data_IF_487297767319
#
_entry.id   IF_487297767319
#
_cell.length_a   1.000
_cell.length_b   1.000
_cell.length_c   1.000
_cell.angle_alpha   90.00
_cell.angle_beta   90.00
_cell.angle_gamma   90.00
#
_symmetry.space_group_name_H-M   'P 1'
#
loop_
_entity.id
_entity.type
_entity.pdbx_description
1 polymer ?
2 polymer ?
3 non-polymer ?
4 non-polymer ?
5 water ?
#
# COMPACT_ATOMS: atom_id res chain seq x y z
N UNK A 1 15.27 -5.80 28.49
CA UNK A 1 14.56 -4.56 28.23
C UNK A 1 14.32 -4.38 26.74
N UNK A 2 13.29 -3.61 26.39
CA UNK A 2 13.04 -3.27 25.00
C UNK A 2 14.11 -2.32 24.49
N UNK A 3 14.54 -2.54 23.25
CA UNK A 3 15.51 -1.66 22.61
C UNK A 3 15.07 -1.40 21.18
N UNK A 4 15.58 -0.32 20.59
CA UNK A 4 15.26 0.00 19.22
C UNK A 4 16.00 -0.96 18.28
N UNK A 5 15.30 -1.42 17.26
CA UNK A 5 15.90 -2.20 16.20
C UNK A 5 16.33 -1.25 15.09
N UNK A 6 17.63 -1.16 14.85
CA UNK A 6 18.14 -0.33 13.77
C UNK A 6 17.97 -1.09 12.46
N UNK A 7 16.74 -1.17 11.99
CA UNK A 7 16.38 -1.96 10.84
C UNK A 7 16.73 -1.31 9.52
N UNK A 8 17.98 -1.51 9.10
CA UNK A 8 18.42 -1.06 7.79
C UNK A 8 17.68 -1.83 6.71
N UNK A 9 17.15 -1.11 5.72
CA UNK A 9 16.40 -1.71 4.64
C UNK A 9 14.90 -1.54 4.77
N UNK A 10 14.46 -0.99 5.91
CA UNK A 10 13.05 -0.70 6.11
C UNK A 10 12.54 0.24 5.03
N UNK A 11 11.35 -0.05 4.53
CA UNK A 11 10.68 0.80 3.55
C UNK A 11 9.75 1.75 4.30
N UNK A 12 10.00 3.05 4.11
CA UNK A 12 9.39 4.09 4.92
C UNK A 12 8.69 5.18 4.12
N UNK A 13 7.80 5.89 4.80
CA UNK A 13 7.17 7.09 4.26
C UNK A 13 7.27 8.19 5.34
N UNK A 14 6.83 9.40 5.01
CA UNK A 14 6.96 10.51 5.96
C UNK A 14 6.16 10.24 7.23
N UNK A 15 6.64 10.79 8.35
CA UNK A 15 6.05 10.57 9.64
C UNK A 15 5.28 11.78 10.17
N UNK A 16 4.76 11.66 11.40
CA UNK A 16 3.88 12.69 11.98
C UNK A 16 4.56 14.04 12.19
N UNK A 17 5.85 14.03 12.48
CA UNK A 17 6.59 15.27 12.76
C UNK A 17 7.34 15.78 11.53
N UNK A 18 6.97 15.28 10.36
CA UNK A 18 7.59 15.70 9.10
C UNK A 18 7.49 17.20 8.90
N UNK A 19 8.60 17.83 8.54
CA UNK A 19 8.64 19.26 8.30
C UNK A 19 9.63 19.59 7.18
N UNK A 20 9.89 18.61 6.32
CA UNK A 20 10.91 18.76 5.28
C UNK A 20 10.31 18.85 3.90
N UNK A 21 9.16 19.52 3.80
CA UNK A 21 8.55 19.83 2.51
C UNK A 21 8.30 18.63 1.61
N UNK A 22 8.89 18.69 0.41
CA UNK A 22 8.62 17.72 -0.63
C UNK A 22 9.82 16.82 -0.90
N UNK A 23 10.70 16.69 0.09
CA UNK A 23 11.92 15.90 -0.08
C UNK A 23 11.60 14.45 -0.45
N UNK A 24 10.55 13.90 0.16
CA UNK A 24 10.16 12.51 -0.09
C UNK A 24 9.45 12.37 -1.42
N UNK A 25 9.02 13.50 -1.99
CA UNK A 25 8.28 13.51 -3.24
C UNK A 25 6.78 13.62 -3.01
N UNK A 26 6.38 13.82 -1.75
CA UNK A 26 4.99 13.95 -1.39
C UNK A 26 4.57 12.86 -0.41
N UNK A 27 3.47 13.07 0.29
CA UNK A 27 3.00 12.09 1.26
C UNK A 27 2.64 10.77 0.56
N UNK A 28 3.08 9.66 1.16
CA UNK A 28 2.83 8.35 0.59
C UNK A 28 3.98 7.86 -0.26
N UNK A 29 4.87 8.77 -0.64
CA UNK A 29 6.03 8.37 -1.44
C UNK A 29 7.02 7.62 -0.55
N UNK A 30 7.61 6.57 -1.11
CA UNK A 30 8.35 5.59 -0.34
C UNK A 30 9.86 5.77 -0.48
N UNK A 31 10.60 5.38 0.56
CA UNK A 31 12.05 5.44 0.55
C UNK A 31 12.64 4.28 1.34
N UNK A 32 13.95 4.14 1.26
CA UNK A 32 14.66 3.06 1.92
C UNK A 32 15.60 3.58 3.01
N UNK A 33 15.50 3.00 4.20
CA UNK A 33 16.43 3.31 5.28
C UNK A 33 17.81 2.76 4.92
N UNK A 34 18.75 3.67 4.67
CA UNK A 34 20.10 3.26 4.27
C UNK A 34 20.99 2.96 5.48
N UNK A 35 20.95 3.83 6.48
CA UNK A 35 21.80 3.68 7.65
C UNK A 35 21.34 4.57 8.81
N UNK A 36 21.92 4.32 9.98
CA UNK A 36 21.67 5.14 11.16
C UNK A 36 22.94 5.88 11.55
N UNK A 37 22.90 7.21 11.48
CA UNK A 37 24.00 8.04 11.96
C UNK A 37 24.16 7.81 13.47
N UNK A 38 23.03 7.77 14.14
CA UNK A 38 22.97 7.52 15.57
C UNK A 38 21.60 6.95 15.89
N UNK A 39 21.35 6.60 17.15
CA UNK A 39 19.98 6.14 17.47
C UNK A 39 18.92 7.22 17.29
N UNK A 40 19.34 8.47 17.12
CA UNK A 40 18.41 9.59 16.99
C UNK A 40 18.25 10.09 15.56
N UNK A 41 19.15 9.68 14.67
CA UNK A 41 19.21 10.21 13.31
C UNK A 41 19.40 9.10 12.28
N UNK A 42 18.59 9.14 11.22
CA UNK A 42 18.60 8.10 10.20
C UNK A 42 18.74 8.68 8.80
N UNK A 43 19.43 7.97 7.92
CA UNK A 43 19.57 8.37 6.53
C UNK A 43 18.62 7.56 5.64
N UNK A 44 17.83 8.27 4.84
CA UNK A 44 16.89 7.64 3.92
C UNK A 44 17.22 8.03 2.48
N UNK A 45 17.15 7.04 1.59
CA UNK A 45 17.24 7.26 0.15
C UNK A 45 15.85 7.06 -0.44
N UNK A 46 15.22 8.17 -0.82
CA UNK A 46 13.88 8.11 -1.39
C UNK A 46 13.93 7.50 -2.77
N UNK A 47 12.82 6.94 -3.21
CA UNK A 47 12.74 6.29 -4.51
C UNK A 47 12.99 7.30 -5.65
N UNK A 48 12.72 8.57 -5.40
CA UNK A 48 12.96 9.60 -6.40
C UNK A 48 14.45 9.97 -6.51
N UNK A 49 15.27 9.37 -5.64
CA UNK A 49 16.72 9.56 -5.70
C UNK A 49 17.26 10.45 -4.61
N UNK A 50 16.41 11.34 -4.09
CA UNK A 50 16.82 12.25 -3.03
C UNK A 50 17.21 11.49 -1.77
N UNK A 51 18.43 11.72 -1.30
CA UNK A 51 18.91 11.11 -0.06
C UNK A 51 19.05 12.16 1.02
N UNK A 52 18.63 11.84 2.24
CA UNK A 52 18.68 12.82 3.32
C UNK A 52 18.61 12.21 4.71
N UNK A 53 18.97 13.02 5.71
CA UNK A 53 18.95 12.58 7.09
C UNK A 53 17.68 13.05 7.80
N UNK A 54 17.19 12.24 8.73
CA UNK A 54 15.91 12.51 9.38
C UNK A 54 15.92 12.11 10.84
N UNK A 55 14.93 12.62 11.58
CA UNK A 55 14.82 12.39 13.02
C UNK A 55 14.02 11.14 13.33
N UNK A 56 14.52 10.35 14.27
CA UNK A 56 13.82 9.15 14.74
C UNK A 56 13.93 9.04 16.26
N UNK A 57 13.86 10.19 16.93
CA UNK A 57 13.90 10.25 18.38
C UNK A 57 13.39 11.60 18.87
N UNK A 58 12.42 11.57 19.78
CA UNK A 58 11.74 12.78 20.20
C UNK A 58 10.79 13.23 19.11
N UNK A 59 11.36 13.65 17.98
CA UNK A 59 10.59 13.92 16.77
C UNK A 59 10.71 12.74 15.81
N UNK A 60 9.64 12.45 15.08
CA UNK A 60 9.61 11.30 14.18
C UNK A 60 9.19 11.71 12.78
N UNK A 61 10.18 11.80 11.90
CA UNK A 61 9.97 12.23 10.53
C UNK A 61 9.53 11.08 9.62
N UNK A 62 9.52 9.86 10.14
CA UNK A 62 9.27 8.67 9.31
C UNK A 62 8.34 7.64 9.94
N UNK A 63 7.54 7.00 9.09
CA UNK A 63 6.74 5.84 9.46
C UNK A 63 7.26 4.62 8.69
N UNK A 64 7.12 3.43 9.27
CA UNK A 64 7.50 2.19 8.61
C UNK A 64 6.35 1.66 7.77
N UNK A 65 6.53 1.62 6.45
CA UNK A 65 5.55 1.03 5.56
C UNK A 65 5.76 -0.48 5.51
N UNK A 66 7.01 -0.90 5.37
CA UNK A 66 7.32 -2.32 5.34
C UNK A 66 8.72 -2.62 5.87
N UNK A 67 8.80 -3.39 6.96
CA UNK A 67 10.06 -3.75 7.57
C UNK A 67 10.53 -5.13 7.10
N UNK A 68 9.75 -5.80 6.26
CA UNK A 68 10.06 -7.15 5.81
C UNK A 68 11.44 -7.27 5.17
N UNK A 69 11.84 -6.26 4.36
CA UNK A 69 13.18 -6.34 3.77
C UNK A 69 14.32 -6.44 4.80
N UNK A 70 14.08 -6.00 6.03
CA UNK A 70 15.11 -6.09 7.07
C UNK A 70 15.28 -7.53 7.55
N UNK A 71 14.31 -8.38 7.24
CA UNK A 71 14.35 -9.78 7.62
C UNK A 71 13.81 -10.04 9.00
N UNK A 72 13.42 -8.99 9.71
CA UNK A 72 12.83 -9.14 11.03
C UNK A 72 11.58 -10.02 10.92
N UNK A 73 11.44 -10.99 11.83
CA UNK A 73 10.34 -11.94 11.75
C UNK A 73 9.85 -12.36 13.14
N UNK A 74 8.62 -12.85 13.17
CA UNK A 74 7.98 -13.28 14.42
C UNK A 74 7.80 -14.79 14.42
N UNK A 75 8.89 -15.50 14.74
CA UNK A 75 8.87 -16.95 14.78
C UNK A 75 7.76 -17.44 15.70
N UNK A 76 7.03 -18.45 15.24
CA UNK A 76 5.93 -19.01 16.00
C UNK A 76 4.61 -18.36 15.67
N UNK A 77 4.57 -17.59 14.60
CA UNK A 77 3.33 -17.01 14.09
C UNK A 77 3.12 -17.37 12.63
N UNK A 78 1.87 -17.22 12.18
CA UNK A 78 1.51 -17.42 10.78
C UNK A 78 0.42 -16.42 10.42
N UNK A 79 0.50 -15.86 9.21
CA UNK A 79 -0.60 -15.03 8.71
C UNK A 79 -1.75 -15.94 8.31
N UNK A 80 -2.92 -15.72 8.88
CA UNK A 80 -4.02 -16.63 8.69
C UNK A 80 -4.74 -16.46 7.34
N UNK A 81 -4.34 -15.46 6.56
CA UNK A 81 -4.89 -15.29 5.21
C UNK A 81 -3.96 -15.91 4.14
N UNK A 82 -2.74 -15.39 4.03
CA UNK A 82 -1.80 -15.86 3.00
C UNK A 82 -0.89 -16.99 3.50
N UNK A 83 -0.95 -17.29 4.79
CA UNK A 83 -0.23 -18.41 5.40
C UNK A 83 1.29 -18.24 5.39
N UNK A 84 1.76 -17.00 5.27
CA UNK A 84 3.18 -16.71 5.47
C UNK A 84 3.57 -17.16 6.87
N UNK A 85 4.66 -17.91 6.96
CA UNK A 85 5.09 -18.50 8.22
C UNK A 85 6.62 -18.65 8.24
N UNK A 86 7.30 -17.93 9.15
CA UNK A 86 6.79 -16.96 10.11
C UNK A 86 6.34 -15.66 9.46
N UNK A 87 5.56 -14.87 10.16
CA UNK A 87 5.26 -13.51 9.69
C UNK A 87 6.58 -12.74 9.67
N UNK A 88 6.88 -12.16 8.51
CA UNK A 88 8.08 -11.35 8.35
C UNK A 88 7.67 -9.88 8.24
N UNK A 89 8.34 -9.04 9.03
CA UNK A 89 7.98 -7.63 9.14
C UNK A 89 7.11 -7.39 10.36
N UNK A 90 6.25 -6.38 10.27
CA UNK A 90 5.34 -6.03 11.35
C UNK A 90 4.28 -7.12 11.54
N UNK A 91 3.94 -7.42 12.78
CA UNK A 91 2.89 -8.38 13.08
C UNK A 91 1.60 -7.64 13.41
N UNK A 92 0.49 -8.07 12.79
CA UNK A 92 -0.82 -7.49 13.06
C UNK A 92 -1.75 -8.56 13.62
N UNK A 93 -2.15 -8.40 14.87
CA UNK A 93 -2.95 -9.40 15.56
C UNK A 93 -4.36 -8.89 15.79
N UNK A 94 -5.37 -9.62 15.33
CA UNK A 94 -6.75 -9.21 15.57
C UNK A 94 -7.06 -9.32 17.06
N UNK A 95 -7.51 -8.20 17.64
CA UNK A 95 -7.82 -8.17 19.06
C UNK A 95 -9.19 -8.78 19.34
N UNK A 96 -10.03 -8.83 18.31
CA UNK A 96 -11.43 -9.23 18.47
C UNK A 96 -11.70 -10.69 18.08
N UNK A 97 -10.65 -11.41 17.66
CA UNK A 97 -10.76 -12.83 17.35
C UNK A 97 -9.80 -13.65 18.21
N UNK A 98 -10.08 -14.94 18.32
CA UNK A 98 -9.17 -15.86 19.00
C UNK A 98 -8.00 -16.25 18.10
N UNK A 99 -6.79 -15.88 18.51
CA UNK A 99 -5.57 -16.38 17.88
C UNK A 99 -5.55 -16.14 16.36
N UNK A 100 -5.67 -14.88 15.95
CA UNK A 100 -5.69 -14.53 14.54
C UNK A 100 -4.68 -13.42 14.24
N UNK A 101 -3.86 -13.62 13.21
CA UNK A 101 -2.83 -12.66 12.83
C UNK A 101 -2.77 -12.47 11.32
N UNK A 102 -2.33 -11.28 10.92
CA UNK A 102 -2.08 -10.97 9.52
C UNK A 102 -0.67 -10.43 9.33
N UNK A 103 -0.11 -10.63 8.14
CA UNK A 103 1.10 -9.95 7.74
C UNK A 103 0.74 -8.56 7.24
N UNK A 104 1.75 -7.77 6.93
CA UNK A 104 1.55 -6.37 6.53
C UNK A 104 0.80 -6.26 5.21
N UNK A 105 1.16 -7.09 4.25
CA UNK A 105 0.51 -7.08 2.94
C UNK A 105 -0.98 -7.35 3.08
N UNK A 106 -1.32 -8.35 3.89
CA UNK A 106 -2.71 -8.73 4.09
C UNK A 106 -3.47 -7.70 4.93
N UNK A 107 -2.77 -7.08 5.88
CA UNK A 107 -3.40 -6.08 6.74
C UNK A 107 -3.74 -4.82 5.96
N UNK A 108 -2.74 -4.26 5.28
CA UNK A 108 -2.99 -3.08 4.45
C UNK A 108 -3.83 -3.46 3.24
N UNK A 109 -3.84 -4.75 2.91
CA UNK A 109 -4.60 -5.26 1.78
C UNK A 109 -6.04 -5.60 2.11
N UNK A 110 -6.50 -5.16 3.27
CA UNK A 110 -7.90 -5.26 3.67
C UNK A 110 -8.40 -6.70 3.79
N UNK A 111 -7.54 -7.61 4.24
CA UNK A 111 -7.95 -8.98 4.54
C UNK A 111 -8.56 -9.05 5.94
N UNK A 112 -9.28 -10.13 6.21
CA UNK A 112 -10.03 -10.28 7.46
C UNK A 112 -11.12 -9.20 7.50
N UNK A 113 -11.64 -8.87 8.68
CA UNK A 113 -12.72 -7.90 8.81
C UNK A 113 -12.18 -6.50 9.09
N UNK A 114 -12.59 -5.54 8.27
CA UNK A 114 -12.14 -4.16 8.41
C UNK A 114 -12.65 -3.51 9.70
N UNK A 115 -13.74 -4.04 10.23
CA UNK A 115 -14.34 -3.49 11.45
C UNK A 115 -13.74 -4.12 12.71
N UNK A 116 -12.95 -5.18 12.54
CA UNK A 116 -12.22 -5.75 13.66
C UNK A 116 -10.97 -4.93 13.96
N UNK A 117 -10.82 -4.49 15.19
CA UNK A 117 -9.64 -3.74 15.59
C UNK A 117 -8.45 -4.66 15.83
N UNK A 118 -7.28 -4.22 15.38
CA UNK A 118 -6.05 -5.00 15.49
C UNK A 118 -5.08 -4.41 16.51
N UNK A 119 -4.28 -5.30 17.11
CA UNK A 119 -3.02 -4.93 17.74
C UNK A 119 -1.89 -4.82 16.72
N UNK A 120 -1.12 -3.74 16.79
CA UNK A 120 0.16 -3.66 16.10
C UNK A 120 1.25 -4.19 17.01
N UNK A 121 2.02 -5.14 16.47
CA UNK A 121 3.18 -5.68 17.16
C UNK A 121 4.36 -5.54 16.20
N UNK A 122 5.07 -4.42 16.32
CA UNK A 122 6.09 -4.05 15.35
C UNK A 122 7.28 -5.01 15.35
N UNK A 123 7.79 -5.30 16.54
CA UNK A 123 8.88 -6.25 16.71
C UNK A 123 8.50 -7.31 17.73
N UNK A 124 9.26 -8.44 17.75
CA UNK A 124 9.09 -9.46 18.77
C UNK A 124 9.13 -8.91 20.20
N UNK A 125 9.88 -7.84 20.41
CA UNK A 125 10.03 -7.25 21.73
C UNK A 125 8.97 -6.20 22.04
N UNK A 126 8.17 -5.83 21.04
CA UNK A 126 7.19 -4.77 21.20
C UNK A 126 6.01 -5.18 22.09
N UNK A 127 5.50 -4.23 22.87
CA UNK A 127 4.22 -4.41 23.54
C UNK A 127 3.12 -4.10 22.52
N UNK A 128 2.04 -4.87 22.56
CA UNK A 128 1.00 -4.75 21.54
C UNK A 128 0.21 -3.47 21.72
N UNK A 129 -0.10 -2.82 20.60
CA UNK A 129 -0.79 -1.53 20.59
C UNK A 129 -2.13 -1.63 19.88
N UNK A 130 -3.22 -1.45 20.62
CA UNK A 130 -4.55 -1.54 20.04
C UNK A 130 -4.82 -0.34 19.11
N UNK A 131 -5.33 -0.65 17.92
CA UNK A 131 -5.57 0.37 16.90
C UNK A 131 -7.06 0.60 16.70
N UNK A 132 -7.40 1.71 16.04
CA UNK A 132 -8.75 1.92 15.54
C UNK A 132 -9.00 0.93 14.41
N UNK A 133 -10.27 0.70 14.08
CA UNK A 133 -10.61 -0.20 12.99
C UNK A 133 -10.11 0.38 11.67
N UNK A 134 -9.73 -0.50 10.75
CA UNK A 134 -9.33 -0.07 9.41
C UNK A 134 -10.48 0.64 8.71
N UNK A 135 -11.70 0.19 8.97
CA UNK A 135 -12.87 0.73 8.27
C UNK A 135 -13.10 2.21 8.60
N UNK A 136 -12.69 2.64 9.79
CA UNK A 136 -12.86 4.04 10.19
C UNK A 136 -11.58 4.87 10.04
N UNK A 137 -10.52 4.25 9.51
CA UNK A 137 -9.20 4.87 9.47
C UNK A 137 -8.83 5.31 8.05
N UNK A 138 -7.98 6.33 7.95
CA UNK A 138 -7.57 6.88 6.66
C UNK A 138 -6.61 5.96 5.91
N UNK A 139 -6.88 5.80 4.61
CA UNK A 139 -6.04 4.97 3.73
C UNK A 139 -5.51 5.82 2.59
N UNK A 140 -4.19 5.84 2.43
CA UNK A 140 -3.56 6.56 1.31
C UNK A 140 -2.76 5.59 0.46
N UNK A 141 -2.33 6.07 -0.71
CA UNK A 141 -1.65 5.23 -1.68
C UNK A 141 -0.14 5.40 -1.61
N UNK A 142 0.57 4.28 -1.64
CA UNK A 142 2.02 4.30 -1.67
C UNK A 142 2.49 4.59 -3.09
N UNK A 143 3.53 5.41 -3.22
CA UNK A 143 4.08 5.75 -4.53
C UNK A 143 5.60 5.64 -4.53
N UNK A 144 6.15 5.13 -5.63
CA UNK A 144 7.58 5.00 -5.78
C UNK A 144 7.96 3.83 -6.66
N UNK A 145 8.99 3.10 -6.24
CA UNK A 145 9.45 1.95 -7.01
C UNK A 145 8.51 0.76 -6.78
N UNK A 146 7.57 0.61 -7.71
CA UNK A 146 6.64 -0.51 -7.73
C UNK A 146 6.41 -0.90 -9.18
N UNK A 147 5.64 -1.96 -9.39
CA UNK A 147 5.36 -2.44 -10.75
C UNK A 147 4.84 -1.31 -11.63
N UNK A 148 5.48 -1.13 -12.78
CA UNK A 148 5.09 -0.11 -13.74
C UNK A 148 5.92 1.15 -13.65
N UNK A 149 6.73 1.27 -12.60
CA UNK A 149 7.55 2.46 -12.41
C UNK A 149 8.65 2.58 -13.46
N UNK A 150 8.94 3.82 -13.85
CA UNK A 150 10.04 4.09 -14.76
C UNK A 150 11.26 4.50 -13.94
N UNK A 151 12.36 3.76 -14.12
CA UNK A 151 13.55 3.88 -13.28
C UNK A 151 14.85 4.03 -14.07
N UNK A 152 15.85 4.60 -13.40
CA UNK A 152 17.24 4.57 -13.85
C UNK A 152 18.07 3.98 -12.73
N UNK A 153 19.38 3.83 -12.94
CA UNK A 153 20.24 3.27 -11.92
C UNK A 153 20.30 4.20 -10.70
N UNK A 154 20.39 3.59 -9.52
CA UNK A 154 20.43 4.33 -8.26
C UNK A 154 21.84 4.49 -7.73
N UNK A 155 21.95 4.96 -6.49
CA UNK A 155 23.24 5.32 -5.90
C UNK A 155 24.11 4.11 -5.58
N UNK A 156 23.49 2.99 -5.23
CA UNK A 156 24.22 1.79 -4.83
C UNK A 156 24.47 0.83 -6.00
N UNK A 157 24.16 1.28 -7.22
CA UNK A 157 24.36 0.48 -8.43
C UNK A 157 25.77 -0.09 -8.48
N UNK A 158 25.87 -1.39 -8.78
CA UNK A 158 27.16 -2.06 -8.91
C UNK A 158 27.08 -3.15 -9.98
N UNK A 159 26.25 -2.92 -10.99
CA UNK A 159 25.93 -3.96 -11.96
C UNK A 159 26.36 -3.58 -13.39
N UNK A 160 27.56 -3.03 -13.53
CA UNK A 160 28.15 -2.79 -14.84
C UNK A 160 27.28 -1.84 -15.68
N UNK A 161 27.08 -2.16 -16.95
CA UNK A 161 26.17 -1.43 -17.82
C UNK A 161 25.00 -2.32 -18.24
N UNK A 162 24.41 -3.02 -17.27
CA UNK A 162 23.25 -3.87 -17.51
C UNK A 162 22.08 -3.04 -18.01
N UNK A 163 22.03 -1.78 -17.60
CA UNK A 163 20.97 -0.86 -18.01
C UNK A 163 21.28 -0.20 -19.36
N UNK A 164 22.46 -0.47 -19.89
CA UNK A 164 22.89 0.11 -21.15
C UNK A 164 23.63 1.43 -20.96
N UNK A 165 23.77 1.85 -19.70
CA UNK A 165 24.47 3.08 -19.38
C UNK A 165 23.72 3.90 -18.35
N UNK A 166 24.48 4.65 -17.53
CA UNK A 166 23.90 5.51 -16.52
C UNK A 166 22.97 6.55 -17.14
N UNK A 167 21.71 6.55 -16.70
CA UNK A 167 20.73 7.47 -17.22
C UNK A 167 19.76 6.79 -18.17
N UNK A 168 20.17 5.66 -18.73
CA UNK A 168 19.27 4.85 -19.54
C UNK A 168 18.15 4.31 -18.65
N UNK A 169 16.96 4.16 -19.22
CA UNK A 169 15.77 3.87 -18.45
C UNK A 169 15.24 2.45 -18.66
N UNK A 170 14.39 2.03 -17.74
CA UNK A 170 13.76 0.73 -17.78
C UNK A 170 12.46 0.76 -17.00
N UNK A 171 11.74 -0.36 -17.00
CA UNK A 171 10.46 -0.44 -16.32
C UNK A 171 10.47 -1.54 -15.27
N UNK A 172 10.04 -1.20 -14.06
CA UNK A 172 9.87 -2.17 -12.99
C UNK A 172 8.70 -3.10 -13.34
N UNK A 173 9.01 -4.38 -13.51
CA UNK A 173 8.00 -5.36 -13.87
C UNK A 173 7.32 -5.93 -12.64
N UNK A 174 8.09 -6.08 -11.57
CA UNK A 174 7.62 -6.79 -10.38
C UNK A 174 8.53 -6.53 -9.18
N UNK A 175 7.94 -6.44 -8.00
CA UNK A 175 8.71 -6.40 -6.76
C UNK A 175 8.88 -7.83 -6.26
N UNK A 176 10.13 -8.21 -6.00
CA UNK A 176 10.45 -9.58 -5.60
C UNK A 176 11.29 -9.61 -4.32
N UNK A 177 11.50 -10.83 -3.82
CA UNK A 177 12.37 -11.04 -2.68
C UNK A 177 13.80 -11.28 -3.15
N UNK A 178 14.73 -10.46 -2.70
CA UNK A 178 16.14 -10.65 -3.05
C UNK A 178 16.62 -11.98 -2.52
N UNK A 179 16.09 -12.35 -1.35
CA UNK A 179 16.35 -13.65 -0.74
C UNK A 179 15.12 -14.07 0.04
N UNK A 180 15.08 -15.34 0.45
CA UNK A 180 13.94 -15.85 1.20
C UNK A 180 13.80 -15.14 2.54
N UNK A 181 14.92 -14.74 3.12
CA UNK A 181 14.92 -14.08 4.42
C UNK A 181 14.62 -12.58 4.32
N UNK A 182 14.56 -12.05 3.11
CA UNK A 182 14.33 -10.63 2.88
C UNK A 182 13.28 -10.38 1.81
N UNK A 183 11.99 -10.53 2.17
CA UNK A 183 10.93 -10.34 1.18
C UNK A 183 10.73 -8.88 0.76
N UNK A 184 10.17 -8.69 -0.43
CA UNK A 184 9.76 -7.37 -0.90
C UNK A 184 10.92 -6.39 -0.95
N UNK A 185 12.11 -6.90 -1.23
CA UNK A 185 13.33 -6.12 -1.11
C UNK A 185 14.02 -5.90 -2.44
N UNK A 186 13.43 -6.41 -3.51
CA UNK A 186 14.03 -6.25 -4.83
C UNK A 186 13.01 -5.85 -5.89
N UNK A 187 13.51 -5.30 -6.99
CA UNK A 187 12.69 -4.96 -8.14
C UNK A 187 13.28 -5.59 -9.40
N UNK A 188 12.44 -6.30 -10.14
CA UNK A 188 12.85 -6.86 -11.43
C UNK A 188 12.59 -5.82 -12.50
N UNK A 189 13.65 -5.49 -13.25
CA UNK A 189 13.59 -4.43 -14.25
C UNK A 189 13.84 -4.97 -15.65
N UNK A 190 12.96 -4.53 -16.55
CA UNK A 190 13.10 -4.73 -17.98
C UNK A 190 13.59 -3.42 -18.59
N UNK A 191 14.86 -3.37 -18.96
CA UNK A 191 15.46 -2.15 -19.47
C UNK A 191 14.96 -1.83 -20.89
N UNK A 192 15.02 -0.57 -21.26
CA UNK A 192 14.51 -0.13 -22.56
C UNK A 192 15.29 -0.74 -23.72
N UNK A 193 16.50 -1.22 -23.46
CA UNK A 193 17.32 -1.84 -24.50
C UNK A 193 17.12 -3.35 -24.56
N UNK A 194 16.14 -3.86 -23.81
CA UNK A 194 15.78 -5.27 -23.86
C UNK A 194 16.46 -6.11 -22.81
N UNK A 195 17.47 -5.55 -22.15
CA UNK A 195 18.13 -6.22 -21.05
C UNK A 195 17.19 -6.29 -19.86
N UNK A 196 17.39 -7.28 -18.99
CA UNK A 196 16.51 -7.46 -17.85
C UNK A 196 17.26 -8.09 -16.69
N UNK A 197 16.90 -7.69 -15.47
CA UNK A 197 17.54 -8.26 -14.28
C UNK A 197 16.87 -7.84 -12.98
N UNK A 198 17.34 -8.41 -11.88
CA UNK A 198 16.82 -8.12 -10.55
C UNK A 198 17.75 -7.15 -9.83
N UNK A 199 17.17 -6.16 -9.15
CA UNK A 199 17.97 -5.15 -8.46
C UNK A 199 17.47 -4.90 -7.05
N UNK A 200 18.39 -4.50 -6.18
CA UNK A 200 18.07 -4.29 -4.77
C UNK A 200 17.28 -3.01 -4.55
N UNK A 201 16.15 -3.14 -3.87
CA UNK A 201 15.34 -2.01 -3.46
C UNK A 201 14.92 -2.23 -2.01
N UNK A 202 15.88 -2.07 -1.10
CA UNK A 202 15.64 -2.25 0.31
C UNK A 202 16.58 -3.27 0.93
N UNK A 203 16.93 -4.30 0.17
CA UNK A 203 17.81 -5.35 0.69
C UNK A 203 19.12 -4.77 1.22
N UNK A 204 19.37 -5.01 2.50
CA UNK A 204 20.55 -4.50 3.18
C UNK A 204 20.67 -2.99 3.05
N UNK A 205 19.52 -2.32 2.98
CA UNK A 205 19.48 -0.86 2.91
C UNK A 205 20.01 -0.31 1.61
N UNK A 206 20.06 -1.15 0.57
CA UNK A 206 20.62 -0.76 -0.71
C UNK A 206 19.56 -0.18 -1.65
N UNK A 207 19.99 0.76 -2.50
CA UNK A 207 19.12 1.40 -3.48
C UNK A 207 19.77 1.39 -4.86
N UNK A 208 19.51 0.33 -5.62
CA UNK A 208 20.08 0.18 -6.95
C UNK A 208 19.30 0.95 -8.01
N UNK A 209 18.13 1.44 -7.65
CA UNK A 209 17.24 2.08 -8.63
C UNK A 209 16.76 3.46 -8.16
N UNK A 210 16.36 4.26 -9.14
CA UNK A 210 15.90 5.63 -8.90
C UNK A 210 14.76 5.95 -9.85
N UNK A 211 13.63 6.37 -9.30
CA UNK A 211 12.46 6.70 -10.09
C UNK A 211 12.62 7.95 -10.94
N UNK A 212 12.22 7.85 -12.19
CA UNK A 212 11.96 9.04 -13.01
C UNK A 212 10.46 9.14 -13.23
N UNK A 213 9.77 8.01 -13.11
CA UNK A 213 8.31 8.04 -13.03
C UNK A 213 7.82 7.02 -11.99
N UNK A 214 7.40 7.52 -10.82
CA UNK A 214 6.97 6.63 -9.76
C UNK A 214 5.64 5.97 -10.12
N UNK A 215 5.37 4.84 -9.48
CA UNK A 215 4.15 4.09 -9.71
C UNK A 215 3.44 3.83 -8.39
N UNK A 216 2.15 3.50 -8.48
CA UNK A 216 1.35 3.19 -7.31
C UNK A 216 1.66 1.78 -6.79
N UNK A 217 1.92 1.69 -5.49
CA UNK A 217 2.25 0.43 -4.87
C UNK A 217 1.19 -0.04 -3.88
N UNK A 218 -0.07 0.26 -4.18
CA UNK A 218 -1.17 -0.12 -3.31
C UNK A 218 -1.31 0.86 -2.16
N UNK A 219 -2.36 0.69 -1.37
CA UNK A 219 -2.71 1.64 -0.33
C UNK A 219 -2.45 1.09 1.08
N UNK A 220 -2.32 1.98 2.05
CA UNK A 220 -2.01 1.60 3.41
C UNK A 220 -2.62 2.55 4.44
N UNK A 221 -2.83 2.04 5.64
CA UNK A 221 -3.37 2.84 6.73
C UNK A 221 -2.24 3.59 7.42
N UNK A 222 -2.02 4.81 6.96
CA UNK A 222 -0.89 5.64 7.39
C UNK A 222 -0.75 5.70 8.90
N UNK A 223 -1.83 6.07 9.58
CA UNK A 223 -1.76 6.34 11.01
C UNK A 223 -1.60 5.06 11.83
N UNK A 224 -1.71 3.91 11.16
CA UNK A 224 -1.52 2.62 11.82
C UNK A 224 -0.06 2.15 11.65
N UNK A 225 0.69 2.78 10.74
CA UNK A 225 2.10 2.46 10.60
C UNK A 225 2.87 2.97 11.81
N UNK A 226 3.79 2.13 12.33
CA UNK A 226 4.58 2.61 13.46
C UNK A 226 5.62 3.64 13.03
N UNK A 227 5.95 4.57 13.92
CA UNK A 227 7.01 5.53 13.63
C UNK A 227 8.35 4.81 13.70
N UNK A 228 9.31 5.25 12.88
CA UNK A 228 10.66 4.70 12.94
C UNK A 228 11.37 5.30 14.15
N UNK A 229 11.84 4.43 15.05
CA UNK A 229 12.53 4.86 16.25
C UNK A 229 11.96 4.18 17.50
N UNK A 246 -12.68 -3.75 -8.81
CA UNK A 246 -12.97 -5.07 -8.28
C UNK A 246 -11.90 -5.54 -7.31
N UNK A 247 -12.30 -6.38 -6.36
CA UNK A 247 -11.38 -7.01 -5.42
C UNK A 247 -11.66 -8.51 -5.33
N UNK A 248 -10.80 -9.22 -4.61
CA UNK A 248 -10.99 -10.65 -4.36
C UNK A 248 -10.94 -10.87 -2.84
N UNK A 249 -12.07 -11.28 -2.28
CA UNK A 249 -12.22 -11.44 -0.84
C UNK A 249 -12.24 -12.91 -0.42
N UNK A 250 -11.88 -13.80 -1.34
CA UNK A 250 -11.91 -15.24 -1.10
C UNK A 250 -10.50 -15.77 -0.88
N UNK A 251 -10.38 -16.87 -0.14
CA UNK A 251 -9.09 -17.54 0.05
C UNK A 251 -8.52 -18.00 -1.28
N UNK A 252 -7.20 -18.15 -1.32
CA UNK A 252 -6.51 -18.55 -2.54
C UNK A 252 -7.04 -19.88 -3.07
N UNK A 253 -7.30 -20.83 -2.19
CA UNK A 253 -7.72 -22.17 -2.63
C UNK A 253 -9.12 -22.13 -3.24
N UNK A 254 -10.00 -21.31 -2.68
CA UNK A 254 -11.34 -21.14 -3.24
C UNK A 254 -11.24 -20.54 -4.64
N UNK A 255 -10.41 -19.50 -4.78
CA UNK A 255 -10.13 -18.90 -6.08
C UNK A 255 -9.62 -19.96 -7.05
N UNK A 256 -8.65 -20.75 -6.59
CA UNK A 256 -8.08 -21.83 -7.39
C UNK A 256 -9.15 -22.81 -7.85
N UNK A 257 -10.01 -23.22 -6.93
CA UNK A 257 -11.08 -24.16 -7.26
C UNK A 257 -12.06 -23.53 -8.24
N UNK A 258 -12.33 -22.24 -8.07
CA UNK A 258 -13.26 -21.53 -8.95
C UNK A 258 -12.68 -21.22 -10.32
N UNK A 259 -11.36 -21.02 -10.39
CA UNK A 259 -10.72 -20.62 -11.64
C UNK A 259 -10.59 -21.75 -12.66
N UNK A 260 -10.84 -22.98 -12.23
CA UNK A 260 -10.75 -24.13 -13.12
C UNK A 260 -11.80 -24.03 -14.23
N UNK A 261 -11.34 -23.68 -15.43
CA UNK A 261 -12.21 -23.52 -16.58
C UNK A 261 -12.69 -22.10 -16.76
N UNK A 262 -11.93 -21.16 -16.21
CA UNK A 262 -12.29 -19.74 -16.29
C UNK A 262 -11.05 -18.85 -16.37
N UNK A 263 -9.93 -19.44 -16.79
CA UNK A 263 -8.67 -18.73 -16.88
C UNK A 263 -7.57 -19.41 -16.09
N UNK A 264 -7.95 -20.24 -15.14
CA UNK A 264 -7.00 -20.95 -14.31
C UNK A 264 -6.22 -20.03 -13.39
N UNK A 265 -5.23 -20.58 -12.69
CA UNK A 265 -4.39 -19.80 -11.79
C UNK A 265 -2.91 -19.96 -12.09
N UNK A 266 -2.19 -18.85 -12.09
CA UNK A 266 -0.74 -18.85 -12.19
C UNK A 266 -0.18 -17.91 -11.12
N UNK A 267 1.14 -17.95 -10.92
CA UNK A 267 1.75 -17.23 -9.79
C UNK A 267 1.96 -15.74 -10.06
N UNK A 268 1.70 -15.30 -11.29
CA UNK A 268 1.80 -13.88 -11.61
C UNK A 268 0.56 -13.11 -11.16
N UNK A 269 -0.42 -13.83 -10.64
CA UNK A 269 -1.72 -13.25 -10.30
C UNK A 269 -1.85 -12.88 -8.82
N UNK A 270 -0.81 -13.14 -8.03
CA UNK A 270 -0.89 -12.91 -6.59
C UNK A 270 -1.14 -11.44 -6.25
N UNK A 271 -0.90 -10.55 -7.21
CA UNK A 271 -1.22 -9.14 -7.05
C UNK A 271 -2.72 -8.95 -6.83
N UNK A 272 -3.51 -9.76 -7.51
CA UNK A 272 -4.96 -9.57 -7.58
C UNK A 272 -5.66 -9.78 -6.24
N UNK A 273 -5.03 -10.56 -5.35
CA UNK A 273 -5.66 -10.92 -4.09
C UNK A 273 -5.70 -9.76 -3.09
N UNK A 274 -4.83 -8.77 -3.30
CA UNK A 274 -4.74 -7.61 -2.39
C UNK A 274 -4.79 -6.29 -3.15
N UNK A 275 -4.99 -6.35 -4.47
CA UNK A 275 -5.00 -5.16 -5.31
C UNK A 275 -6.38 -4.94 -5.94
N UNK A 276 -6.80 -3.69 -5.99
CA UNK A 276 -8.04 -3.33 -6.66
C UNK A 276 -7.79 -3.17 -8.16
N UNK A 277 -8.44 -4.01 -8.95
CA UNK A 277 -8.38 -3.92 -10.40
C UNK A 277 -9.61 -3.23 -10.93
N UNK A 278 -9.57 -2.82 -12.19
CA UNK A 278 -10.72 -2.21 -12.83
C UNK A 278 -11.21 -3.11 -13.96
N UNK A 279 -12.52 -3.37 -13.97
CA UNK A 279 -13.12 -4.17 -15.03
C UNK A 279 -12.95 -3.45 -16.38
N UNK A 280 -11.91 -3.84 -17.10
CA UNK A 280 -11.64 -3.24 -18.41
C UNK A 280 -12.38 -3.99 -19.50
N UNK A 281 -12.63 -5.28 -19.29
CA UNK A 281 -13.33 -6.06 -20.30
C UNK A 281 -14.15 -7.22 -19.79
N UNK A 282 -15.20 -7.56 -20.55
CA UNK A 282 -15.90 -8.83 -20.41
C UNK A 282 -15.52 -9.65 -21.64
N UNK A 283 -16.01 -10.88 -21.74
CA UNK A 283 -15.72 -11.69 -22.94
C UNK A 283 -16.75 -12.78 -23.18
N UNK A 284 -16.63 -13.44 -24.32
CA UNK A 284 -17.59 -14.47 -24.73
C UNK A 284 -17.45 -15.73 -23.88
N UNK A 285 -16.37 -15.82 -23.12
CA UNK A 285 -16.06 -17.04 -22.38
C UNK A 285 -16.79 -17.09 -21.03
N UNK A 286 -17.90 -16.36 -20.93
CA UNK A 286 -18.70 -16.31 -19.70
C UNK A 286 -17.88 -15.76 -18.53
N UNK A 287 -16.79 -15.06 -18.85
CA UNK A 287 -15.81 -14.66 -17.85
C UNK A 287 -15.48 -13.18 -17.95
N UNK A 288 -14.59 -12.73 -17.04
CA UNK A 288 -14.26 -11.31 -16.92
C UNK A 288 -12.78 -11.04 -17.15
N UNK A 289 -12.47 -9.81 -17.57
CA UNK A 289 -11.12 -9.35 -17.85
C UNK A 289 -10.83 -8.04 -17.08
N UNK A 290 -9.81 -8.08 -16.22
CA UNK A 290 -9.51 -7.00 -15.29
C UNK A 290 -8.06 -6.53 -15.42
N UNK A 291 -7.87 -5.20 -15.49
CA UNK A 291 -6.52 -4.63 -15.48
C UNK A 291 -6.15 -4.14 -14.08
N UNK A 292 -4.84 -4.12 -13.79
CA UNK A 292 -4.32 -3.67 -12.51
C UNK A 292 -3.25 -2.59 -12.72
N UNK A 293 -3.02 -1.74 -11.71
CA UNK A 293 -2.04 -0.66 -11.82
C UNK A 293 -0.63 -1.11 -12.21
N UNK A 294 -0.37 -2.41 -12.13
CA UNK A 294 0.88 -2.98 -12.63
C UNK A 294 0.97 -2.82 -14.14
N UNK A 295 -0.18 -2.95 -14.80
CA UNK A 295 -0.25 -2.93 -16.25
C UNK A 295 -0.75 -4.27 -16.78
N UNK A 296 -0.87 -5.24 -15.89
CA UNK A 296 -1.30 -6.59 -16.27
C UNK A 296 -2.82 -6.69 -16.37
N UNK A 297 -3.28 -7.48 -17.32
CA UNK A 297 -4.70 -7.82 -17.43
C UNK A 297 -4.89 -9.31 -17.16
N UNK A 298 -5.93 -9.65 -16.40
CA UNK A 298 -6.19 -11.04 -16.00
C UNK A 298 -7.65 -11.42 -16.21
N UNK A 299 -7.88 -12.71 -16.42
CA UNK A 299 -9.21 -13.22 -16.71
C UNK A 299 -9.77 -14.02 -15.53
N UNK A 300 -11.05 -13.85 -15.22
CA UNK A 300 -11.63 -14.52 -14.06
C UNK A 300 -13.06 -15.05 -14.21
N UNK A 301 -13.35 -16.07 -13.39
CA UNK A 301 -14.71 -16.52 -13.11
C UNK A 301 -15.46 -15.37 -12.43
N UNK A 302 -16.72 -15.13 -12.82
CA UNK A 302 -17.47 -14.03 -12.19
C UNK A 302 -17.59 -14.15 -10.67
N UNK A 303 -17.74 -15.37 -10.17
CA UNK A 303 -17.95 -15.60 -8.73
C UNK A 303 -16.73 -15.23 -7.90
N UNK A 304 -15.58 -15.08 -8.55
CA UNK A 304 -14.33 -14.76 -7.86
C UNK A 304 -14.28 -13.29 -7.45
N UNK A 305 -14.92 -12.44 -8.24
CA UNK A 305 -14.86 -10.99 -8.03
C UNK A 305 -16.04 -10.43 -7.24
N UNK A 306 -15.78 -9.35 -6.52
CA UNK A 306 -16.82 -8.53 -5.90
C UNK A 306 -16.63 -7.10 -6.40
N UNK A 307 -17.74 -6.38 -6.56
CA UNK A 307 -17.75 -5.17 -7.39
C UNK A 307 -16.99 -3.99 -6.79
N UNK A 308 -17.63 -3.28 -5.85
CA UNK A 308 -17.25 -1.94 -5.35
C UNK A 308 -15.85 -1.47 -5.81
N UNK A 309 -15.76 -0.35 -6.54
CA UNK A 309 -16.81 0.66 -6.66
C UNK A 309 -17.79 0.46 -7.83
N UNK A 310 -18.92 1.15 -7.75
CA UNK A 310 -19.87 1.24 -8.86
C UNK A 310 -19.85 2.64 -9.48
N UNK A 311 -18.85 3.42 -9.10
CA UNK A 311 -18.75 4.82 -9.53
C UNK A 311 -17.49 5.08 -10.34
N UNK A 312 -17.50 6.18 -11.09
CA UNK A 312 -16.33 6.64 -11.83
C UNK A 312 -16.13 8.13 -11.58
N UNK A 313 -14.88 8.58 -11.69
CA UNK A 313 -14.59 10.01 -11.64
C UNK A 313 -15.40 10.70 -12.73
N UNK A 314 -16.15 11.73 -12.34
CA UNK A 314 -17.01 12.46 -13.26
C UNK A 314 -18.48 12.16 -13.07
N UNK A 315 -18.79 11.05 -12.43
CA UNK A 315 -20.18 10.67 -12.16
C UNK A 315 -20.88 11.74 -11.33
N UNK A 316 -22.04 12.17 -11.78
CA UNK A 316 -22.88 13.04 -10.97
C UNK A 316 -23.72 12.19 -10.03
N UNK A 317 -23.71 12.55 -8.75
CA UNK A 317 -24.43 11.79 -7.74
C UNK A 317 -25.22 12.71 -6.83
N UNK A 318 -26.35 12.23 -6.34
CA UNK A 318 -27.13 12.93 -5.34
C UNK A 318 -26.82 12.37 -3.96
N UNK A 319 -26.53 13.27 -3.03
CA UNK A 319 -26.28 12.90 -1.65
C UNK A 319 -27.58 12.45 -0.99
N UNK A 320 -27.50 11.31 -0.28
CA UNK A 320 -28.60 10.80 0.53
C UNK A 320 -29.25 11.91 1.37
N UNK A 321 -30.58 11.95 1.41
CA UNK A 321 -31.29 12.97 2.19
C UNK A 321 -32.05 12.39 3.38
N UNK A 322 -31.76 11.13 3.71
CA UNK A 322 -32.16 10.52 4.98
C UNK A 322 -31.04 10.74 5.99
N UNK A 323 -31.26 11.63 6.96
CA UNK A 323 -30.21 12.00 7.91
C UNK A 323 -29.76 10.85 8.79
N UNK A 324 -30.71 10.05 9.26
CA UNK A 324 -30.40 8.89 10.09
C UNK A 324 -29.40 7.98 9.37
N UNK A 325 -29.73 7.66 8.12
CA UNK A 325 -28.92 6.73 7.35
C UNK A 325 -27.57 7.31 6.98
N UNK A 326 -27.52 8.58 6.59
CA UNK A 326 -26.24 9.17 6.19
C UNK A 326 -25.35 9.32 7.42
N UNK A 327 -25.94 9.64 8.57
CA UNK A 327 -25.17 9.64 9.81
C UNK A 327 -24.58 8.26 10.06
N UNK A 328 -25.41 7.23 10.00
CA UNK A 328 -24.94 5.86 10.15
C UNK A 328 -23.82 5.52 9.17
N UNK A 329 -24.04 5.84 7.91
CA UNK A 329 -23.09 5.49 6.85
C UNK A 329 -21.77 6.25 7.01
N UNK A 330 -21.85 7.52 7.37
CA UNK A 330 -20.64 8.34 7.50
C UNK A 330 -19.87 7.98 8.76
N UNK A 331 -20.58 7.78 9.86
CA UNK A 331 -19.94 7.38 11.10
C UNK A 331 -19.31 6.00 10.96
N UNK A 332 -20.03 5.08 10.31
CA UNK A 332 -19.53 3.75 10.08
C UNK A 332 -18.19 3.71 9.34
N UNK A 333 -17.93 4.76 8.57
CA UNK A 333 -16.70 4.87 7.79
C UNK A 333 -15.78 5.96 8.34
N UNK A 334 -16.13 6.52 9.49
CA UNK A 334 -15.30 7.51 10.17
C UNK A 334 -15.21 8.83 9.44
N UNK A 335 -16.31 9.26 8.83
CA UNK A 335 -16.32 10.47 8.00
C UNK A 335 -17.53 11.37 8.23
N UNK A 336 -18.13 11.31 9.42
CA UNK A 336 -19.26 12.18 9.72
C UNK A 336 -18.84 13.51 10.32
N UNK A 337 -19.51 14.58 9.89
CA UNK A 337 -19.33 15.91 10.45
C UNK A 337 -20.65 16.66 10.31
N UNK A 338 -21.03 17.41 11.33
CA UNK A 338 -22.29 18.16 11.30
C UNK A 338 -22.32 19.16 10.15
N UNK A 339 -21.14 19.67 9.79
CA UNK A 339 -21.02 20.63 8.70
C UNK A 339 -21.47 20.04 7.35
N UNK A 340 -21.68 18.72 7.33
CA UNK A 340 -22.16 18.06 6.11
C UNK A 340 -23.66 18.20 5.93
N UNK A 341 -24.36 18.70 6.95
CA UNK A 341 -25.81 18.79 6.89
C UNK A 341 -26.35 19.48 5.64
N UNK A 342 -25.79 20.65 5.28
CA UNK A 342 -26.33 21.32 4.08
C UNK A 342 -26.04 20.61 2.75
N UNK A 343 -25.36 19.46 2.76
CA UNK A 343 -25.10 18.73 1.52
C UNK A 343 -26.18 17.68 1.23
N UNK A 344 -27.00 17.38 2.23
CA UNK A 344 -28.07 16.39 2.08
C UNK A 344 -28.97 16.73 0.90
N UNK A 345 -29.19 15.75 0.01
CA UNK A 345 -30.07 15.94 -1.12
C UNK A 345 -29.45 16.68 -2.30
N UNK A 346 -28.25 17.23 -2.10
CA UNK A 346 -27.60 18.02 -3.15
C UNK A 346 -26.95 17.11 -4.19
N UNK A 347 -26.82 17.64 -5.41
CA UNK A 347 -26.13 16.93 -6.49
C UNK A 347 -24.69 17.41 -6.56
N UNK A 348 -23.77 16.46 -6.70
CA UNK A 348 -22.35 16.75 -6.76
C UNK A 348 -21.59 15.82 -7.68
N UNK A 349 -20.30 16.09 -7.87
CA UNK A 349 -19.49 15.33 -8.82
C UNK A 349 -18.43 14.48 -8.12
N UNK A 350 -18.33 13.20 -8.51
CA UNK A 350 -17.30 12.33 -7.98
C UNK A 350 -15.94 12.78 -8.51
N UNK A 351 -15.15 13.34 -7.61
CA UNK A 351 -13.83 13.87 -7.94
C UNK A 351 -12.76 12.77 -7.90
N UNK A 352 -12.87 11.87 -6.92
CA UNK A 352 -11.91 10.80 -6.74
C UNK A 352 -12.53 9.62 -5.99
N UNK A 353 -12.10 8.42 -6.35
CA UNK A 353 -12.51 7.21 -5.65
C UNK A 353 -11.33 6.71 -4.81
N UNK A 354 -11.46 6.86 -3.50
CA UNK A 354 -10.37 6.47 -2.59
C UNK A 354 -10.16 4.97 -2.56
N UNK A 355 -9.02 4.57 -2.02
CA UNK A 355 -8.63 3.15 -2.00
C UNK A 355 -9.52 2.31 -1.08
N UNK A 356 -10.17 2.96 -0.12
CA UNK A 356 -11.12 2.27 0.76
C UNK A 356 -12.55 2.40 0.21
N UNK A 357 -12.65 2.77 -1.06
CA UNK A 357 -13.92 2.85 -1.81
C UNK A 357 -14.81 4.02 -1.39
N UNK A 358 -14.38 4.82 -0.43
CA UNK A 358 -15.08 6.06 -0.13
C UNK A 358 -14.88 7.03 -1.30
N UNK A 359 -15.77 8.02 -1.41
CA UNK A 359 -15.80 8.92 -2.55
C UNK A 359 -15.48 10.35 -2.15
N UNK A 360 -14.56 10.97 -2.87
CA UNK A 360 -14.38 12.42 -2.80
C UNK A 360 -15.40 13.04 -3.73
N UNK A 361 -16.37 13.75 -3.16
CA UNK A 361 -17.45 14.34 -3.95
C UNK A 361 -17.45 15.85 -3.80
N UNK A 362 -17.48 16.53 -4.95
CA UNK A 362 -17.57 17.98 -4.99
C UNK A 362 -19.04 18.40 -5.02
N UNK A 363 -19.46 19.08 -3.95
CA UNK A 363 -20.83 19.54 -3.78
C UNK A 363 -20.82 20.85 -2.98
N UNK A 364 -21.82 21.70 -3.23
CA UNK A 364 -21.89 23.01 -2.58
C UNK A 364 -20.59 23.77 -2.74
N UNK A 365 -19.90 23.54 -3.85
CA UNK A 365 -18.61 24.16 -4.10
C UNK A 365 -17.45 23.47 -3.41
N UNK A 366 -17.74 22.75 -2.33
CA UNK A 366 -16.71 22.17 -1.48
C UNK A 366 -16.56 20.69 -1.82
N UNK A 367 -15.57 20.02 -1.26
CA UNK A 367 -15.44 18.58 -1.44
C UNK A 367 -15.62 17.87 -0.10
N UNK A 368 -16.29 16.72 -0.13
CA UNK A 368 -16.47 15.91 1.07
C UNK A 368 -16.16 14.44 0.79
N UNK A 369 -15.84 13.69 1.84
CA UNK A 369 -15.64 12.25 1.73
C UNK A 369 -16.93 11.52 2.11
N UNK A 370 -17.45 10.71 1.19
CA UNK A 370 -18.71 10.00 1.39
C UNK A 370 -18.55 8.49 1.35
N UNK A 371 -19.24 7.82 2.26
CA UNK A 371 -19.54 6.41 2.10
C UNK A 371 -20.27 6.23 0.77
N UNK A 372 -19.82 5.28 -0.07
CA UNK A 372 -20.42 5.15 -1.40
C UNK A 372 -21.93 4.86 -1.38
N UNK A 373 -22.42 4.33 -0.26
CA UNK A 373 -23.85 4.06 -0.10
C UNK A 373 -24.61 5.33 0.25
N UNK A 374 -23.89 6.40 0.59
CA UNK A 374 -24.53 7.65 0.98
C UNK A 374 -24.83 8.56 -0.22
N UNK A 375 -24.50 8.10 -1.43
CA UNK A 375 -24.82 8.84 -2.64
C UNK A 375 -25.42 7.91 -3.70
N UNK A 376 -26.21 8.50 -4.59
CA UNK A 376 -26.83 7.74 -5.68
C UNK A 376 -26.58 8.39 -7.03
N UNK A 377 -26.26 7.59 -8.03
CA UNK A 377 -25.96 8.08 -9.36
C UNK A 377 -27.19 8.76 -9.97
N UNK A 378 -26.96 9.92 -10.60
CA UNK A 378 -28.02 10.64 -11.30
C UNK A 378 -28.16 10.13 -12.73
N UNK B 2 23.28 14.50 -1.62
CA UNK B 2 22.53 14.18 -0.41
C UNK B 2 22.22 15.43 0.39
N UNK B 3 20.94 15.65 0.69
CA UNK B 3 20.52 16.81 1.45
C UNK B 3 20.89 16.64 2.93
N UNK B 4 21.38 17.72 3.53
CA UNK B 4 21.76 17.73 4.93
C UNK B 4 20.80 18.62 5.72
N UNK B 5 19.95 17.98 6.53
CA UNK B 5 18.98 18.72 7.33
C UNK B 5 19.60 19.22 8.63
N UNK B 6 19.18 20.41 9.05
CA UNK B 6 19.70 21.02 10.28
C UNK B 6 19.58 20.08 11.48
N UNK B 7 18.37 19.63 11.79
CA UNK B 7 18.13 18.73 12.91
C UNK B 7 18.89 19.20 14.14
#
# INVERSE_FOLDING_TARGET
SRVMVEGVGARVVRGPDWKWGKQDGGEGHVGTVRSFESPEEVVVVWDNGTAANYRCSGAYDLRILDSAPTGIKHDGTMCDTCRQQPIIGIRWKCAECTNYDLCTVCYHGDKHHLRHRFYRITTPGSERVLLESRRKSKKITARGIFAGARVVRGVDWQWEDQDGGNGRRGKVTEIQDWSASSPHSAAYVLWDNGAKNLYRVGFEGMSDLKCVQDAKGGSFYRDHCPVLGEQNGNRNPGGLQIGDLVNIDLDLEIVQSLQHGHGGWTDGMFETLTTTGTVCGIDEDHDIVVQYPSGNRWTFNPAVLTKASQFQVGDLVQVCYDLERIKLLQRGHGEWAEAMLPTLGKVGRVQQIYSDSDLKVEVCGTSWTYNPAAVSKVAS
NQIKNPIEKHG
#
